data_IF_634559640842
#
_entry.id   IF_634559640842
#
_cell.length_a   1.000
_cell.length_b   1.000
_cell.length_c   1.000
_cell.angle_alpha   90.00
_cell.angle_beta   90.00
_cell.angle_gamma   90.00
#
_symmetry.space_group_name_H-M   'P 1'
#
loop_
_entity.id
_entity.type
_entity.pdbx_description
1 polymer ?
#
# COMPACT_ATOMS: atom_id res chain seq x y z
N UNK A 1 -14.96 13.79 -13.73
CA UNK A 1 -15.57 13.05 -13.20
C UNK A 1 -15.53 12.76 -11.53
N UNK A 2 -16.11 13.46 -10.62
CA UNK A 2 -15.51 12.97 -9.28
C UNK A 2 -14.41 12.24 -8.86
N UNK A 3 -14.11 10.95 -8.24
CA UNK A 3 -12.70 10.80 -8.07
C UNK A 3 -12.59 9.94 -8.77
N UNK A 4 -12.71 9.86 -10.98
CA UNK A 4 -12.30 9.48 -11.87
C UNK A 4 -10.94 10.67 -12.22
N UNK A 5 -10.31 11.52 -11.58
CA UNK A 5 -9.85 12.27 -11.57
C UNK A 5 -7.97 12.09 -11.63
N UNK A 6 -7.53 13.04 -10.32
CA UNK A 6 -6.19 12.71 -9.87
C UNK A 6 -6.66 11.60 -8.88
N UNK A 7 -5.48 10.70 -9.29
CA UNK A 7 -5.50 9.31 -8.13
C UNK A 7 -4.51 9.57 -7.18
N UNK A 8 -4.50 10.40 -6.46
CA UNK A 8 -3.68 10.28 -5.19
C UNK A 8 -3.23 9.44 -4.40
N UNK A 9 -2.68 8.77 -5.06
CA UNK A 9 -1.90 6.83 -4.32
C UNK A 9 -3.13 6.41 -3.79
N UNK A 10 -4.34 6.15 -4.47
CA UNK A 10 -5.24 5.20 -4.27
C UNK A 10 -4.86 3.56 -4.40
N UNK A 11 -4.81 3.05 -4.09
CA UNK A 11 -4.62 1.49 -4.09
C UNK A 11 -2.99 1.60 -4.18
N UNK A 12 -1.99 2.25 -4.09
CA UNK A 12 -0.15 2.48 -3.77
C UNK A 12 0.10 1.72 -4.84
N UNK A 13 0.08 2.84 -6.20
CA UNK A 13 0.48 3.12 -7.57
C UNK A 13 2.23 3.32 -6.78
N UNK A 14 2.32 4.31 -5.90
CA UNK A 14 3.39 4.34 -4.92
C UNK A 14 4.40 2.89 -4.19
N UNK A 15 3.98 2.42 -4.17
CA UNK A 15 4.48 1.31 -3.51
C UNK A 15 5.10 0.21 -5.21
N UNK A 16 4.02 0.19 -5.88
CA UNK A 16 4.23 -0.48 -7.10
C UNK A 16 5.55 0.38 -7.74
N UNK A 17 5.72 1.49 -8.22
CA UNK A 17 6.69 2.19 -9.04
C UNK A 17 7.93 2.41 -8.12
N UNK A 18 7.79 2.06 -6.80
CA UNK A 18 9.41 2.03 -6.06
C UNK A 18 9.78 0.60 -6.15
N UNK A 19 9.08 -0.23 -6.07
CA UNK A 19 9.58 -1.84 -6.35
C UNK A 19 9.14 -1.66 -7.76
N UNK A 20 8.83 -0.97 -8.33
CA UNK A 20 9.73 -1.42 -9.65
C UNK A 20 11.05 -0.79 -9.91
N UNK A 21 11.09 0.32 -9.06
CA UNK A 21 12.48 0.93 -9.14
C UNK A 21 13.53 0.22 -9.13
N UNK A 22 13.25 -0.62 -7.10
CA UNK A 22 14.19 -1.21 -6.85
C UNK A 22 14.66 -2.39 -7.62
N UNK A 23 13.90 -3.01 -8.16
CA UNK A 23 13.70 -4.50 -8.83
C UNK A 23 14.46 -4.28 -10.28
N UNK A 24 14.68 -3.14 -10.54
CA UNK A 24 14.90 -3.08 -12.44
C UNK A 24 16.15 -2.03 -12.29
N UNK A 25 16.49 -1.22 -11.16
CA UNK A 25 17.57 -0.23 -11.33
C UNK A 25 17.57 0.66 -12.44
N UNK A 26 16.57 0.95 -12.67
CA UNK A 26 15.81 1.72 -14.11
C UNK A 26 16.18 3.19 -13.27
N UNK A 27 16.95 4.33 -14.07
CA UNK A 27 16.73 5.80 -13.52
C UNK A 27 15.67 6.38 -13.93
N UNK A 28 14.95 5.66 -15.36
CA UNK A 28 13.54 6.27 -15.72
C UNK A 28 12.71 5.93 -14.67
N UNK A 29 12.69 5.33 -14.16
CA UNK A 29 11.46 4.28 -12.95
C UNK A 29 11.68 4.80 -11.70
N UNK A 30 13.09 5.51 -11.57
CA UNK A 30 13.33 6.09 -10.13
C UNK A 30 12.78 7.36 -10.57
N UNK A 31 13.23 8.49 -11.48
CA UNK A 31 12.47 10.03 -11.70
C UNK A 31 11.17 9.83 -11.79
N UNK A 32 10.13 8.77 -12.40
CA UNK A 32 8.64 7.97 -11.82
C UNK A 32 8.25 8.59 -10.65
N UNK A 33 8.72 7.40 -9.92
CA UNK A 33 8.44 7.34 -8.86
C UNK A 33 9.06 8.56 -7.58
N UNK A 34 9.95 9.42 -7.59
CA UNK A 34 10.91 10.43 -7.39
C UNK A 34 9.52 11.59 -7.42
N UNK A 35 9.18 11.85 -8.51
CA UNK A 35 8.02 12.78 -9.20
C UNK A 35 7.08 12.75 -8.39
N UNK A 36 6.29 11.56 -8.55
CA UNK A 36 5.04 11.04 -7.79
C UNK A 36 4.97 10.84 -6.57
N UNK A 37 6.43 11.09 -5.42
CA UNK A 37 6.25 11.13 -4.38
C UNK A 37 6.59 12.35 -3.91
N UNK A 38 6.96 13.49 -4.70
CA UNK A 38 7.06 14.61 -4.29
C UNK A 38 6.05 15.49 -4.54
N UNK A 39 4.92 15.03 -5.60
CA UNK A 39 3.51 15.22 -5.52
C UNK A 39 2.69 14.74 -4.05
N UNK A 40 2.42 13.22 -4.14
CA UNK A 40 1.21 12.55 -3.16
C UNK A 40 1.82 13.12 -1.82
N UNK A 41 3.18 13.22 -1.01
CA UNK A 41 3.76 13.73 -0.08
C UNK A 41 3.37 14.98 0.29
N UNK A 42 3.39 15.67 -1.07
CA UNK A 42 3.23 17.01 -0.84
C UNK A 42 1.62 18.08 -1.33
N UNK A 43 0.72 17.31 -2.12
CA UNK A 43 0.27 18.45 -2.75
C UNK A 43 -0.98 17.50 -1.97
N UNK A 44 -1.12 16.08 -1.92
CA UNK A 44 -2.32 15.12 -1.56
C UNK A 44 -2.37 14.77 -0.21
N UNK A 45 -1.59 15.65 0.71
CA UNK A 45 -1.62 16.07 2.22
C UNK A 45 -1.79 16.92 2.92
N UNK A 46 -2.40 17.05 3.95
CA UNK A 46 -2.67 18.67 5.04
C UNK A 46 -1.27 18.29 5.90
N UNK A 47 -0.49 19.66 5.79
CA UNK A 47 0.52 19.46 6.68
C UNK A 47 0.28 20.58 7.65
N UNK A 48 -0.67 21.31 7.91
CA UNK A 48 -1.14 22.35 9.02
C UNK A 48 -2.37 22.41 8.98
N UNK A 49 -3.11 22.90 10.45
CA UNK A 49 -4.32 23.14 10.51
C UNK A 49 -5.02 21.67 11.43
N UNK A 50 -5.74 22.28 11.50
CA UNK A 50 -7.01 21.03 12.56
C UNK A 50 -7.36 19.74 11.46
N UNK A 51 -6.24 19.44 10.41
CA UNK A 51 -6.93 18.19 9.92
C UNK A 51 -5.43 17.79 9.82
N UNK A 52 -3.88 18.27 9.74
CA UNK A 52 -2.68 17.85 9.76
C UNK A 52 -2.77 16.56 10.08
N UNK A 53 -1.95 15.62 9.07
CA UNK A 53 -1.40 14.42 9.10
C UNK A 53 -2.09 13.90 7.83
N UNK A 54 -3.64 13.36 7.69
CA UNK A 54 -4.26 12.94 6.91
C UNK A 54 -4.27 13.52 5.21
N UNK A 55 -4.03 12.91 4.25
CA UNK A 55 -4.63 12.70 2.87
C UNK A 55 -6.02 12.63 2.39
N UNK A 56 -5.85 13.15 1.26
CA UNK A 56 -7.30 13.87 0.32
C UNK A 56 -7.40 12.05 -0.70
N UNK A 57 -8.70 11.90 -0.19
CA UNK A 57 -8.90 10.68 -1.52
C UNK A 57 -9.16 11.20 -3.04
N UNK A 58 -8.54 10.48 -4.15
CA UNK A 58 -8.79 10.80 -5.03
C UNK A 58 -9.84 11.60 -5.98
N UNK A 59 -9.65 12.77 -6.80
CA UNK A 59 -10.74 13.43 -7.32
C UNK A 59 -10.42 14.85 -8.25
N UNK A 60 -11.46 15.68 -8.25
CA UNK A 60 -11.41 16.50 -9.50
C UNK A 60 -9.99 17.25 -9.17
N UNK A 61 -9.78 18.14 -7.88
CA UNK A 61 -8.49 18.26 -7.04
C UNK A 61 -8.21 17.54 -6.06
N UNK A 62 -7.02 17.85 -6.20
CA UNK A 62 -5.94 16.92 -5.27
C UNK A 62 -6.83 17.52 -3.74
N UNK A 63 -7.76 18.07 -3.13
CA UNK A 63 -7.88 18.23 -1.85
C UNK A 63 -9.68 18.56 -2.05
N UNK A 64 -9.83 17.83 -2.86
CA UNK A 64 -11.53 18.20 -3.04
C UNK A 64 -12.52 16.96 -2.32
N UNK A 65 -11.80 15.86 -1.72
CA UNK A 65 -12.63 14.64 -1.41
C UNK A 65 -12.77 14.63 -0.10
N UNK A 66 -14.13 14.43 0.41
CA UNK A 66 -14.09 14.59 1.80
C UNK A 66 -13.73 13.35 3.03
N UNK A 67 -13.27 12.38 1.80
CA UNK A 67 -12.67 11.41 2.69
C UNK A 67 -11.28 11.77 2.81
N UNK A 68 -10.61 12.64 4.32
CA UNK A 68 -9.58 12.54 4.46
C UNK A 68 -9.43 11.19 5.26
N UNK A 69 -8.31 10.85 5.13
CA UNK A 69 -7.63 9.55 5.24
C UNK A 69 -6.04 9.49 5.29
N UNK A 70 -5.65 8.55 6.31
CA UNK A 70 -4.17 7.68 6.74
C UNK A 70 -3.62 6.89 5.34
N UNK A 71 -4.04 6.25 4.33
CA UNK A 71 -4.17 5.36 3.71
C UNK A 71 -3.32 6.42 2.86
N UNK A 72 -3.91 7.62 1.94
CA UNK A 72 -3.13 8.40 1.21
C UNK A 72 -1.87 8.97 1.96
N UNK A 73 -1.56 9.40 2.90
CA UNK A 73 -0.50 10.07 4.07
C UNK A 73 0.48 9.15 4.48
N UNK A 74 0.19 7.65 3.81
CA UNK A 74 0.87 6.37 4.70
C UNK A 74 2.84 6.54 4.73
N UNK A 75 3.62 6.95 5.48
CA UNK A 75 4.99 7.08 4.94
C UNK A 75 5.78 6.08 4.22
N UNK A 76 4.57 4.93 4.35
CA UNK A 76 5.26 3.73 3.58
C UNK A 76 5.37 4.03 2.09
N UNK A 77 4.72 4.71 1.55
CA UNK A 77 5.27 5.48 0.07
C UNK A 77 6.45 6.90 -0.10
N UNK A 78 6.91 7.02 0.73
CA UNK A 78 8.00 7.74 1.17
C UNK A 78 9.37 7.60 1.43
N UNK A 79 9.26 6.09 2.45
CA UNK A 79 10.55 5.37 3.21
C UNK A 79 11.25 4.96 1.77
N UNK A 80 10.69 4.26 1.22
CA UNK A 80 11.80 4.05 -0.54
C UNK A 80 12.58 4.97 -1.08
N UNK A 81 12.04 6.33 -0.87
CA UNK A 81 12.09 7.53 -1.75
C UNK A 81 13.69 8.33 -0.32
N UNK A 82 13.06 8.40 0.97
CA UNK A 82 14.36 8.75 2.12
C UNK A 82 15.17 7.72 1.91
N UNK A 83 14.94 6.79 2.47
CA UNK A 83 16.32 5.70 2.35
C UNK A 83 16.94 5.74 1.28
N UNK A 84 17.03 5.73 0.42
CA UNK A 84 17.46 5.89 -0.88
C UNK A 84 18.43 7.23 -0.93
N UNK A 85 17.63 8.30 -0.41
CA UNK A 85 18.19 9.74 -1.20
C UNK A 85 18.67 10.70 -0.18
N UNK A 86 18.23 9.98 1.51
CA UNK A 86 18.96 11.02 2.74
C UNK A 86 17.42 12.23 2.91
N UNK A 87 16.73 12.45 1.67
CA UNK A 87 16.28 13.57 1.35
C UNK A 87 15.61 14.23 3.01
N UNK A 88 15.86 15.58 3.34
CA UNK A 88 15.47 15.80 4.49
C UNK A 88 14.15 16.52 4.46
N UNK A 89 13.92 16.83 3.55
CA UNK A 89 12.30 17.44 3.04
C UNK A 89 11.26 16.37 3.58
N UNK A 90 11.13 15.25 2.97
CA UNK A 90 10.79 14.21 2.93
C UNK A 90 10.92 13.44 4.30
N UNK A 91 12.01 13.71 5.01
CA UNK A 91 12.12 13.57 6.39
C UNK A 91 11.23 14.14 7.21
N UNK A 92 11.07 15.20 7.34
CA UNK A 92 10.33 16.58 7.69
C UNK A 92 8.70 16.29 7.45
N UNK A 93 8.24 15.56 6.77
CA UNK A 93 6.88 15.58 5.68
C UNK A 93 6.24 13.37 7.12
N UNK A 94 7.52 12.55 7.12
CA UNK A 94 7.56 11.53 7.65
C UNK A 94 7.69 12.05 9.38
N UNK A 95 8.06 12.51 9.76
CA UNK A 95 8.40 13.02 10.97
C UNK A 95 6.55 13.82 11.55
N UNK A 96 6.36 15.21 10.31
CA UNK A 96 5.09 15.20 10.83
C UNK A 96 4.01 14.10 11.34
N UNK A 97 3.93 13.15 10.15
CA UNK A 97 2.86 12.46 10.60
C UNK A 97 3.05 11.51 11.92
N UNK A 98 4.03 11.21 12.47
CA UNK A 98 4.30 10.41 13.63
C UNK A 98 2.69 10.66 14.79
N UNK A 99 2.37 11.83 14.76
CA UNK A 99 1.21 12.04 15.84
C UNK A 99 -0.06 12.03 14.97
N UNK A 100 -0.20 11.56 13.54
CA UNK A 100 -1.73 11.65 12.90
C UNK A 100 -2.41 10.72 13.14
N UNK A 101 -1.89 9.86 14.75
CA UNK A 101 -3.63 9.82 15.22
C UNK A 101 -4.23 10.52 16.13
N UNK A 102 -3.85 11.55 16.47
CA UNK A 102 -4.81 12.87 17.19
C UNK A 102 -5.41 13.38 16.00
N UNK A 103 -5.75 13.43 14.63
CA UNK A 103 -6.46 13.81 13.90
C UNK A 103 -7.89 13.03 13.83
N UNK A 104 -7.73 11.89 14.21
CA UNK A 104 -8.90 11.07 14.82
C UNK A 104 -10.20 11.97 16.15
N UNK A 105 -9.68 12.61 16.79
CA UNK A 105 -10.44 14.13 17.84
C UNK A 105 -11.24 14.76 16.73
N UNK A 106 -10.58 14.88 15.98
CA UNK A 106 -11.33 15.96 14.90
C UNK A 106 -11.93 15.66 13.52
N UNK A 107 -11.41 14.29 13.21
CA UNK A 107 -12.02 13.80 12.08
C UNK A 107 -12.01 12.39 12.21
N UNK A 108 -13.88 11.51 12.17
CA UNK A 108 -13.55 10.33 11.63
C UNK A 108 -13.88 10.10 10.46
N UNK A 109 -12.92 8.61 10.05
CA UNK A 109 -12.97 8.61 7.97
C UNK A 109 -14.34 7.91 8.08
N UNK A 110 -15.02 7.51 8.88
CA UNK A 110 -16.33 6.74 8.71
C UNK A 110 -17.69 7.54 9.16
N UNK A 111 -17.51 8.37 9.62
CA UNK A 111 -18.77 9.42 9.91
C UNK A 111 -20.06 8.99 9.11
N UNK A 112 -19.96 9.23 8.01
CA UNK A 112 -21.00 8.95 6.87
C UNK A 112 -21.55 7.64 7.07
N UNK A 113 -21.37 6.49 7.35
CA UNK A 113 -21.42 5.53 7.29
C UNK A 113 -21.29 4.59 8.62
N UNK A 114 -21.04 4.88 9.96
CA UNK A 114 -21.57 4.97 11.09
C UNK A 114 -23.08 4.80 11.33
N UNK A 115 -23.42 4.00 11.86
CA UNK A 115 -24.51 4.06 12.95
C UNK A 115 -24.78 4.97 14.30
N UNK A 116 -23.38 4.84 14.77
CA UNK A 116 -23.62 5.41 15.96
C UNK A 116 -23.12 6.82 16.42
N UNK A 117 -23.54 7.42 17.22
CA UNK A 117 -22.71 8.89 17.30
C UNK A 117 -21.61 9.28 17.03
N UNK A 118 -21.23 10.32 15.79
CA UNK A 118 -19.71 10.90 16.25
C UNK A 118 -18.81 11.60 16.65
N UNK A 119 -19.01 11.37 18.32
CA UNK A 119 -18.52 12.48 19.26
C UNK A 119 -17.20 11.05 19.43
N UNK A 120 -15.92 12.42 19.43
CA UNK A 120 -14.86 11.70 19.27
C UNK A 120 -14.40 11.89 21.04
N UNK A 121 -13.72 9.90 21.76
CA UNK A 121 -13.11 10.18 22.90
C UNK A 121 -11.93 9.91 22.86
N UNK A 122 -11.02 10.76 23.51
CA UNK A 122 -9.91 10.28 23.43
C UNK A 122 -9.75 8.81 24.05
N UNK A 123 -9.93 8.46 24.31
CA UNK A 123 -9.89 6.72 25.21
C UNK A 123 -10.56 5.93 24.41
N UNK A 124 -10.80 6.04 23.53
CA UNK A 124 -12.37 5.15 22.19
C UNK A 124 -12.32 5.81 21.20
N UNK A 125 -11.39 5.97 20.18
CA UNK A 125 -10.99 6.20 18.92
C UNK A 125 -11.37 5.57 18.05
N UNK A 126 -12.60 5.18 16.97
CA UNK A 126 -12.56 4.34 15.75
C UNK A 126 -11.99 4.51 15.21
N UNK A 127 -10.44 2.97 15.33
CA UNK A 127 -9.66 2.54 13.91
C UNK A 127 -9.94 1.48 13.57
N UNK A 128 -9.72 1.55 12.11
CA UNK A 128 -10.38 0.51 10.87
C UNK A 128 -8.22 -0.28 10.79
N UNK A 129 -8.44 -1.89 11.47
CA UNK A 129 -6.64 -2.48 11.64
C UNK A 129 -5.77 -2.57 10.15
N UNK A 130 -7.17 -2.17 8.50
CA UNK A 130 -6.35 -2.08 7.92
C UNK A 130 -6.36 -0.26 7.05
N UNK A 131 -7.23 0.38 6.46
CA UNK A 131 -6.67 1.31 5.79
C UNK A 131 -5.95 2.38 6.84
N UNK A 132 -6.85 2.64 8.38
CA UNK A 132 -6.24 3.99 9.02
C UNK A 132 -5.15 3.06 9.96
N UNK A 133 -5.15 1.93 10.74
CA UNK A 133 -3.96 1.48 11.28
C UNK A 133 -2.62 1.53 11.00
N UNK A 134 -2.46 0.77 8.99
CA UNK A 134 -1.45 0.48 8.16
C UNK A 134 -0.92 1.93 7.87
N UNK A 135 -1.81 3.23 7.74
CA UNK A 135 -1.02 4.39 7.70
C UNK A 135 -0.11 5.15 8.96
N UNK A 136 -0.95 4.56 10.01
CA UNK A 136 -0.58 5.37 11.58
C UNK A 136 0.77 3.93 11.94
N UNK A 137 0.50 3.02 11.73
CA UNK A 137 1.41 2.17 12.33
C UNK A 137 2.69 2.30 11.19
N UNK A 138 3.06 2.75 9.80
CA UNK A 138 3.94 2.96 9.09
C UNK A 138 4.33 4.27 9.95
N UNK A 139 3.75 5.31 9.92
CA UNK A 139 4.63 6.90 10.51
C UNK A 139 5.24 6.35 12.05
N UNK A 140 4.54 5.25 12.75
CA UNK A 140 5.28 5.01 14.11
C UNK A 140 6.22 4.15 13.72
N UNK A 141 6.50 3.35 12.87
CA UNK A 141 7.56 2.40 12.72
C UNK A 141 8.82 3.29 11.92
N UNK A 142 8.23 4.18 10.77
CA UNK A 142 9.47 5.35 10.57
C UNK A 142 9.84 6.17 11.42
N UNK A 143 9.22 6.51 12.49
CA UNK A 143 9.04 7.40 13.75
C UNK A 143 10.55 6.55 14.70
N UNK A 144 10.02 5.10 14.45
CA UNK A 144 10.99 4.70 15.97
C UNK A 144 12.09 4.50 15.11
N UNK A 145 12.38 3.86 13.65
CA UNK A 145 13.65 3.43 12.89
C UNK A 145 14.60 4.76 12.75
N UNK A 146 14.04 6.08 12.39
CA UNK A 146 14.98 7.40 12.32
C UNK A 146 15.37 7.73 13.54
N UNK A 147 14.72 7.40 14.68
CA UNK A 147 15.14 7.85 16.15
C UNK A 147 15.52 9.19 16.34
N UNK A 148 14.63 9.75 16.05
CA UNK A 148 14.00 11.34 16.05
C UNK A 148 13.51 11.58 17.60
N UNK A 149 12.82 12.59 18.24
CA UNK A 149 12.25 12.97 19.16
C UNK A 149 11.48 12.33 19.70
N UNK A 150 10.43 11.39 18.82
CA UNK A 150 9.20 10.99 19.06
C UNK A 150 9.19 9.26 19.09
N UNK A 151 10.72 8.98 18.72
CA UNK A 151 11.26 7.44 18.99
C UNK A 151 10.40 6.61 19.99
N UNK A 152 10.26 6.87 21.59
CA UNK A 152 9.92 6.18 22.21
C UNK A 152 8.11 5.90 21.99
N UNK A 153 7.79 7.26 21.83
CA UNK A 153 6.39 7.07 21.67
C UNK A 153 5.64 6.24 20.45
N UNK A 154 6.49 6.29 19.58
CA UNK A 154 6.02 5.92 17.89
C UNK A 154 6.91 4.01 18.40
N UNK A 155 7.71 4.29 19.13
CA UNK A 155 7.83 2.56 19.64
C UNK A 155 6.74 1.89 20.36
N UNK A 156 6.49 2.96 21.21
CA UNK A 156 5.64 1.95 22.42
C UNK A 156 4.05 2.33 21.61
N UNK A 157 3.55 2.99 20.46
CA UNK A 157 2.19 2.46 19.87
C UNK A 157 2.68 1.47 19.17
N UNK A 158 3.77 1.16 18.00
CA UNK A 158 3.71 0.15 17.15
C UNK A 158 3.51 -1.43 18.45
N UNK A 159 4.19 -1.20 19.34
CA UNK A 159 4.54 -2.67 20.33
C UNK A 159 2.83 -2.86 20.62
N UNK A 160 2.12 -1.94 21.47
CA UNK A 160 0.96 -1.80 21.65
C UNK A 160 0.02 -2.40 21.20
N UNK A 161 0.07 -1.70 19.86
CA UNK A 161 -1.10 -1.68 19.06
C UNK A 161 -0.52 -3.56 18.44
N UNK A 162 0.20 -3.70 17.93
CA UNK A 162 1.10 -5.31 17.45
C UNK A 162 0.04 -6.00 18.54
N UNK A 163 0.40 -6.42 19.85
CA UNK A 163 -0.33 -6.53 20.56
C UNK A 163 -1.79 -6.51 20.92
N UNK A 164 -2.34 -5.76 21.09
CA UNK A 164 -3.92 -5.74 21.03
C UNK A 164 -4.70 -5.92 19.88
N UNK A 165 -3.68 -5.49 18.98
CA UNK A 165 -4.61 -6.17 17.45
C UNK A 165 -4.42 -7.75 17.35
N UNK A 166 -3.47 -8.14 18.03
CA UNK A 166 -3.37 -10.20 18.53
C UNK A 166 -3.68 -10.41 19.13
N UNK A 167 -4.62 -9.56 20.29
CA UNK A 167 -5.59 -10.46 21.33
C UNK A 167 -6.88 -10.22 21.04
N UNK A 168 -7.18 -9.54 19.88
CA UNK A 168 -8.64 -9.16 19.07
C UNK A 168 -9.02 -11.07 19.42
N UNK A 169 -10.30 -11.19 19.41
CA UNK A 169 -10.95 -12.49 19.55
C UNK A 169 -10.77 -12.98 18.01
N UNK A 170 -11.27 -12.14 16.60
CA UNK A 170 -10.91 -12.59 15.53
C UNK A 170 -9.66 -11.54 14.50
N UNK A 171 -8.98 -11.42 15.41
CA UNK A 171 -7.61 -10.59 15.32
C UNK A 171 -8.05 -9.64 14.06
N UNK A 172 -7.50 -9.27 12.79
CA UNK A 172 -7.27 -8.38 12.16
C UNK A 172 -8.66 -8.48 11.38
N UNK A 173 -9.46 -9.76 11.48
CA UNK A 173 -10.58 -10.28 10.67
C UNK A 173 -11.82 -9.46 11.49
N UNK A 174 -11.46 -8.89 12.93
CA UNK A 174 -12.23 -7.99 14.15
C UNK A 174 -12.62 -6.55 13.39
N UNK A 175 -11.88 -6.34 11.92
CA UNK A 175 -11.53 -4.97 11.01
C UNK A 175 -11.73 -3.80 11.84
N UNK A 176 -11.72 -3.60 13.42
CA UNK A 176 -11.78 -1.87 13.78
C UNK A 176 -11.29 -2.36 15.21
N UNK A 177 -11.18 -1.46 16.17
CA UNK A 177 -10.63 -1.77 17.50
C UNK A 177 -11.00 -0.39 18.37
N UNK A 178 -11.53 0.52 19.37
CA UNK A 178 -11.86 1.47 20.22
C UNK A 178 -10.02 1.57 20.46
N UNK A 179 -9.21 2.80 19.73
CA UNK A 179 -8.08 2.90 20.35
C UNK A 179 -7.99 3.98 21.21
N UNK A 180 -7.06 3.59 22.25
CA UNK A 180 -6.86 4.85 23.37
C UNK A 180 -5.78 5.92 23.33
N UNK A 181 -5.78 7.12 23.03
CA UNK A 181 -4.81 7.89 22.46
C UNK A 181 -3.76 7.99 23.21
N UNK A 182 -4.02 7.91 24.89
CA UNK A 182 -2.88 8.10 26.22
C UNK A 182 -2.42 7.09 25.77
N UNK A 183 -2.64 5.98 26.01
CA UNK A 183 -1.96 4.25 26.16
C UNK A 183 -1.46 3.46 25.02
N UNK A 184 -1.86 4.44 23.58
CA UNK A 184 -2.02 3.62 22.80
C UNK A 184 -2.66 1.99 22.40
N UNK A 185 -3.24 1.71 22.91
CA UNK A 185 -3.73 0.69 22.91
C UNK A 185 -5.35 0.07 22.49
N UNK A 186 -5.72 -0.75 21.88
CA UNK A 186 -6.65 -1.12 21.78
C UNK A 186 -7.39 -1.79 22.97
N UNK A 187 -9.13 -1.51 22.77
CA UNK A 187 -9.61 -2.03 23.70
C UNK A 187 -10.10 -3.67 23.22
N UNK A 188 -9.79 -4.71 23.83
CA UNK A 188 -9.93 -6.03 23.73
C UNK A 188 -11.72 -6.42 23.40
N UNK A 189 -11.88 -6.36 22.31
CA UNK A 189 -13.87 -6.96 22.06
C UNK A 189 -14.16 -8.01 22.95
N UNK A 190 -15.46 -7.78 23.62
CA UNK A 190 -15.31 -8.83 24.39
C UNK A 190 -15.82 -10.08 24.16
N UNK A 191 -16.28 -9.64 21.87
CA UNK A 191 -17.23 -10.86 21.56
C UNK A 191 -16.31 -10.82 20.02
N UNK A 192 -16.46 -12.25 19.44
CA UNK A 192 -15.81 -11.64 18.31
C UNK A 192 -17.21 -10.92 16.85
N UNK A 193 -16.09 -10.59 16.54
CA UNK A 193 -16.86 -9.97 14.87
C UNK A 193 -16.20 -9.86 13.56
N UNK A 194 -16.57 -10.26 12.50
CA UNK A 194 -16.11 -10.36 11.02
C UNK A 194 -16.75 -9.34 10.24
N UNK A 195 -15.27 -8.09 10.27
CA UNK A 195 -15.74 -7.03 9.68
C UNK A 195 -14.77 -7.02 8.51
N UNK A 196 -14.70 -7.38 7.15
CA UNK A 196 -13.42 -7.38 5.98
C UNK A 196 -14.10 -6.19 5.23
N UNK A 197 -12.87 -5.55 4.82
CA UNK A 197 -13.07 -4.74 3.47
C UNK A 197 -11.92 -5.03 2.66
N UNK A 198 -12.58 -4.95 1.31
CA UNK A 198 -11.67 -5.23 0.71
C UNK A 198 -10.40 -3.99 -0.06
N UNK A 199 -10.97 -3.13 1.09
CA UNK A 199 -9.43 -1.89 1.30
C UNK A 199 -8.37 -2.26 2.04
N UNK A 200 -8.75 -3.14 3.06
CA UNK A 200 -7.96 -2.91 3.98
C UNK A 200 -6.47 -3.37 3.84
N UNK A 201 -6.59 -4.45 2.97
CA UNK A 201 -4.79 -4.90 2.49
C UNK A 201 -4.13 -4.06 1.75
N UNK A 202 -4.77 -2.75 0.59
CA UNK A 202 -4.42 -2.87 -0.69
C UNK A 202 -4.16 -1.07 -0.23
N UNK A 203 -3.29 -0.76 0.68
CA UNK A 203 -2.62 0.58 0.88
C UNK A 203 -1.54 0.39 1.82
N UNK A 204 -0.81 -0.54 1.61
CA UNK A 204 0.90 -0.99 2.20
C UNK A 204 0.38 -1.68 3.59
N UNK A 205 -0.57 -2.34 4.01
CA UNK A 205 -0.97 -2.99 5.15
C UNK A 205 0.16 -4.58 4.91
N UNK A 206 0.15 -4.90 3.97
CA UNK A 206 0.85 -6.23 3.78
C UNK A 206 2.23 -6.10 4.20
N UNK A 207 2.73 -5.37 3.54
CA UNK A 207 4.09 -4.68 3.37
C UNK A 207 5.03 -4.57 4.58
N UNK A 208 3.94 -3.68 5.45
CA UNK A 208 4.22 -3.25 7.16
C UNK A 208 3.97 -4.27 7.38
N UNK A 209 3.00 -5.06 7.44
CA UNK A 209 3.05 -6.84 8.59
C UNK A 209 4.00 -7.54 8.37
N UNK A 210 4.70 -7.55 7.08
CA UNK A 210 5.62 -8.10 6.55
C UNK A 210 7.36 -7.52 7.38
N UNK A 211 7.59 -6.51 7.42
CA UNK A 211 8.38 -5.52 8.08
C UNK A 211 8.60 -5.70 8.96
N UNK A 212 7.05 -5.51 10.02
CA UNK A 212 6.84 -5.59 11.40
C UNK A 212 7.21 -6.88 12.05
N UNK A 213 6.58 -8.24 11.11
CA UNK A 213 6.86 -9.71 11.73
C UNK A 213 8.42 -10.03 11.72
N UNK A 214 9.31 -9.56 10.44
CA UNK A 214 10.60 -9.43 10.78
C UNK A 214 11.46 -8.76 11.56
N UNK A 215 11.27 -7.62 12.07
CA UNK A 215 11.48 -6.58 12.68
C UNK A 215 11.20 -6.94 14.57
N UNK A 216 9.94 -7.68 14.82
CA UNK A 216 9.26 -7.81 16.10
C UNK A 216 8.84 -8.89 16.68
N UNK A 217 9.95 -9.74 17.34
CA UNK A 217 9.59 -10.95 18.40
C UNK A 217 8.14 -10.92 18.83
N UNK A 218 6.95 -11.21 17.90
CA UNK A 218 5.22 -11.11 18.50
C UNK A 218 4.93 -12.50 17.70
N UNK A 219 5.00 -13.54 18.17
CA UNK A 219 4.37 -14.83 17.32
C UNK A 219 2.57 -14.27 17.14
N UNK A 220 1.93 -14.27 18.18
CA UNK A 220 0.64 -14.17 18.78
C UNK A 220 0.24 -13.27 17.40
N UNK A 221 0.89 -12.19 16.81
CA UNK A 221 0.66 -11.35 15.98
C UNK A 221 0.84 -11.82 14.55
N UNK A 222 2.28 -12.86 14.36
CA UNK A 222 2.15 -13.33 12.84
C UNK A 222 0.95 -14.40 12.79
N UNK A 223 0.84 -15.27 13.54
CA UNK A 223 -0.30 -16.26 13.81
C UNK A 223 -1.66 -14.96 12.99
N UNK A 224 -2.02 -13.86 13.85
CA UNK A 224 -3.36 -13.01 13.94
C UNK A 224 -3.04 -12.53 12.06
N UNK A 225 -2.39 -12.34 12.04
CA UNK A 225 -2.01 -11.88 10.44
C UNK A 225 -2.27 -12.81 9.48
N UNK A 226 -1.38 -14.09 9.47
CA UNK A 226 -1.60 -15.11 8.77
C UNK A 226 -2.92 -16.17 8.50
N UNK A 227 -3.22 -16.04 9.85
CA UNK A 227 -4.80 -16.51 9.95
C UNK A 227 -5.43 -15.15 8.88
N UNK A 228 -5.55 -13.90 8.40
CA UNK A 228 -6.32 -12.93 7.70
C UNK A 228 -5.79 -13.17 6.31
N UNK A 229 -4.84 -13.67 6.00
CA UNK A 229 -3.80 -14.10 5.02
C UNK A 229 -4.50 -15.09 4.80
N UNK A 230 -4.58 -16.14 5.10
CA UNK A 230 -5.20 -17.47 4.65
C UNK A 230 -6.51 -17.39 4.29
N UNK A 231 -7.21 -16.38 5.00
CA UNK A 231 -8.87 -16.64 4.91
C UNK A 231 -9.48 -15.73 3.69
N UNK A 232 -8.75 -14.63 3.99
CA UNK A 232 -9.48 -13.17 2.79
C UNK A 232 -10.01 -14.10 1.46
N UNK A 233 -8.97 -15.13 0.90
CA UNK A 233 -9.03 -15.66 -0.42
C UNK A 233 -9.86 -16.81 -0.43
N UNK A 234 -10.07 -17.55 0.62
CA UNK A 234 -10.55 -18.94 0.65
C UNK A 234 -12.02 -18.73 0.33
N UNK A 235 -12.87 -19.80 0.68
CA UNK A 235 -13.94 -19.87 0.47
C UNK A 235 -14.81 -20.01 1.30
N UNK A 236 -16.39 -19.16 0.93
CA UNK A 236 -17.34 -18.81 2.34
C UNK A 236 -17.59 -19.84 3.10
N UNK A 237 -17.28 -20.93 2.51
CA UNK A 237 -17.53 -22.36 3.09
C UNK A 237 -16.51 -22.78 4.35
N UNK A 238 -15.27 -22.55 4.22
CA UNK A 238 -14.03 -22.38 4.51
C UNK A 238 -13.79 -20.73 5.68
N UNK A 239 -14.51 -19.76 5.70
CA UNK A 239 -14.69 -18.36 6.32
C UNK A 239 -15.44 -18.75 7.45
N UNK A 240 -16.87 -19.50 6.90
CA UNK A 240 -17.92 -19.56 8.02
C UNK A 240 -17.51 -20.39 9.01
N UNK A 241 -16.69 -21.63 8.47
CA UNK A 241 -16.26 -23.00 9.69
C UNK A 241 -14.81 -22.54 10.42
N UNK A 242 -14.48 -21.12 10.12
CA UNK A 242 -13.42 -20.41 10.86
C UNK A 242 -14.19 -19.30 11.92
N UNK A 243 -14.75 -18.49 11.30
CA UNK A 243 -15.43 -17.32 11.63
C UNK A 243 -16.70 -17.10 12.07
N UNK A 244 -17.59 -17.94 11.67
CA UNK A 244 -19.35 -17.67 11.34
C UNK A 244 -19.26 -16.18 11.86
N UNK A 245 -20.27 -15.42 10.70
CA UNK A 245 -20.26 -15.72 9.18
C UNK A 245 -19.36 -15.82 8.27
N UNK A 246 -19.29 -15.65 7.10
CA UNK A 246 -18.19 -15.54 5.66
C UNK A 246 -18.53 -14.28 5.63
N UNK A 247 -17.20 -13.55 4.75
CA UNK A 247 -16.78 -12.21 5.02
C UNK A 247 -17.50 -11.35 3.54
N UNK A 248 -18.99 -12.43 3.47
CA UNK A 248 -19.58 -11.60 2.44
C UNK A 248 -18.92 -11.31 1.08
N UNK A 249 -19.07 -10.31 0.51
CA UNK A 249 -18.50 -9.68 -0.87
C UNK A 249 -17.88 -9.13 -0.62
N UNK A 250 -16.56 -9.45 -1.29
CA UNK A 250 -14.94 -9.27 -1.68
C UNK A 250 -14.67 -8.55 -2.93
N UNK A 251 -13.65 -7.89 -3.01
CA UNK A 251 -13.20 -7.56 -3.97
C UNK A 251 -11.44 -7.72 -4.46
N UNK A 252 -10.57 -7.30 -5.32
CA UNK A 252 -9.52 -6.88 -5.40
C UNK A 252 -8.96 -8.50 -5.85
N UNK A 253 -9.38 -9.38 -5.44
CA UNK A 253 -8.87 -10.94 -5.53
C UNK A 253 -7.31 -10.62 -6.21
N UNK A 254 -7.36 -10.02 -7.20
CA UNK A 254 -5.85 -10.23 -7.69
C UNK A 254 -4.63 -9.53 -7.08
N UNK A 255 -5.04 -8.07 -6.24
CA UNK A 255 -4.32 -7.04 -5.20
C UNK A 255 -4.15 -8.58 -4.30
N UNK A 256 -5.52 -9.34 -3.38
CA UNK A 256 -4.76 -9.64 -2.45
C UNK A 256 -4.61 -11.32 -2.54
N UNK A 257 -4.04 -11.43 -3.78
CA UNK A 257 -3.26 -13.08 -4.08
C UNK A 257 -2.10 -13.05 -3.16
N UNK A 258 -1.30 -11.27 -3.10
CA UNK A 258 -0.15 -11.29 -2.22
C UNK A 258 -0.21 -12.12 -0.90
N UNK A 259 -1.37 -12.09 -0.43
CA UNK A 259 -1.41 -12.17 1.50
C UNK A 259 -1.25 -14.02 1.09
N UNK A 260 -2.06 -14.51 -0.03
CA UNK A 260 -2.25 -16.19 0.47
C UNK A 260 -0.44 -16.93 -0.42
N UNK A 261 0.20 -15.94 -1.03
CA UNK A 261 1.54 -15.33 -1.37
C UNK A 261 2.39 -15.44 -0.50
N UNK A 262 2.26 -14.34 0.40
CA UNK A 262 2.63 -14.29 1.96
C UNK A 262 2.96 -15.71 2.73
N UNK A 263 1.77 -15.90 3.15
CA UNK A 263 1.09 -16.65 3.76
C UNK A 263 2.12 -18.06 3.55
N UNK A 264 2.04 -18.50 2.20
CA UNK A 264 2.77 -19.87 1.86
C UNK A 264 4.07 -19.62 1.67
N UNK A 265 5.08 -18.51 1.43
CA UNK A 265 6.19 -18.34 1.86
C UNK A 265 6.60 -18.35 3.34
N UNK A 266 5.70 -18.01 4.33
CA UNK A 266 6.31 -18.04 6.10
C UNK A 266 5.43 -19.57 6.31
N UNK A 267 4.53 -20.29 6.08
CA UNK A 267 4.65 -21.84 6.43
C UNK A 267 4.53 -22.72 5.31
N UNK A 268 5.16 -22.74 4.33
CA UNK A 268 5.57 -23.58 3.37
C UNK A 268 4.51 -24.73 2.59
N UNK A 269 3.50 -23.79 2.65
CA UNK A 269 2.11 -23.88 1.88
C UNK A 269 2.00 -23.72 0.68
N UNK A 270 1.91 -25.51 -0.11
CA UNK A 270 2.19 -24.79 -1.64
C UNK A 270 0.51 -24.99 -2.14
N UNK A 271 -0.79 -24.95 -1.22
CA UNK A 271 -2.10 -24.75 -1.67
C UNK A 271 -2.18 -23.49 -1.78
N UNK A 272 -1.59 -22.66 -0.87
CA UNK A 272 -2.09 -21.46 -0.48
C UNK A 272 -0.75 -20.78 -1.63
N UNK A 273 0.27 -21.30 -2.06
CA UNK A 273 1.03 -20.89 -3.47
C UNK A 273 0.14 -20.96 -4.81
N UNK A 274 -0.53 -22.09 -4.56
CA UNK A 274 -0.86 -22.19 -6.03
C UNK A 274 -2.32 -21.40 -5.86
N UNK A 275 -2.88 -21.14 -5.32
CA UNK A 275 -4.01 -20.31 -4.95
C UNK A 275 -3.71 -18.79 -5.08
N UNK A 276 -2.65 -18.60 -4.89
CA UNK A 276 -2.59 -17.38 -5.09
C UNK A 276 -2.38 -16.91 -6.32
N UNK A 277 -1.41 -17.68 -7.33
CA UNK A 277 -1.36 -17.69 -8.63
C UNK A 277 -2.98 -17.78 -9.46
N UNK A 278 -3.46 -18.58 -8.66
CA UNK A 278 -5.36 -19.12 -9.43
C UNK A 278 -5.95 -17.55 -9.11
N UNK A 279 -5.89 -16.71 -8.06
CA UNK A 279 -6.33 -15.34 -7.65
C UNK A 279 -5.86 -14.72 -8.73
N UNK A 280 -4.41 -14.34 -8.86
CA UNK A 280 -4.00 -13.17 -9.67
C UNK A 280 -3.95 -13.57 -10.87
N UNK A 281 -4.25 -14.73 -12.05
CA UNK A 281 -5.17 -14.85 -13.18
C UNK A 281 -6.42 -14.77 -13.70
N UNK A 282 -7.11 -15.58 -12.57
CA UNK A 282 -8.20 -16.07 -13.15
C UNK A 282 -9.31 -15.18 -12.22
N UNK A 283 -9.59 -14.14 -11.95
CA UNK A 283 -10.73 -13.53 -11.00
C UNK A 283 -11.26 -12.36 -11.66
N UNK A 284 -10.55 -11.48 -11.26
CA UNK A 284 -10.39 -9.50 -11.25
C UNK A 284 -9.35 -8.88 -11.82
N UNK A 285 -9.38 -7.69 -12.14
CA UNK A 285 -8.11 -6.95 -12.34
C UNK A 285 -7.61 -7.06 -14.01
N UNK A 286 -6.51 -7.10 -14.01
CA UNK A 286 -6.11 -7.22 -15.28
C UNK A 286 -5.84 -8.65 -15.60
N UNK A 287 -6.70 -9.18 -16.73
CA UNK A 287 -6.37 -10.62 -17.22
C UNK A 287 -5.94 -10.62 -18.79
N UNK A 288 -4.86 -11.59 -18.84
CA UNK A 288 -4.35 -12.20 -19.61
C UNK A 288 -4.95 -12.09 -21.17
N UNK A 289 -6.18 -12.13 -21.09
CA UNK A 289 -7.06 -11.92 -22.16
C UNK A 289 -7.38 -10.78 -22.46
N UNK A 290 -6.99 -9.89 -21.42
CA UNK A 290 -7.71 -8.47 -22.03
C UNK A 290 -6.37 -7.93 -23.29
N UNK A 291 -6.79 -7.02 -23.92
CA UNK A 291 -6.24 -6.36 -25.28
C UNK A 291 -4.33 -6.24 -25.21
N UNK A 292 -4.10 -5.72 -24.28
CA UNK A 292 -2.35 -5.48 -23.57
C UNK A 292 -1.81 -4.67 -24.78
N UNK A 293 -2.85 -3.83 -25.58
CA UNK A 293 -2.39 -2.49 -26.58
C UNK A 293 -2.51 -1.48 -26.25
N UNK A 294 -1.91 -0.45 -26.91
CA UNK A 294 -2.76 1.08 -26.99
C UNK A 294 -3.05 1.49 -28.22
N UNK A 295 -4.14 1.96 -28.06
CA UNK A 295 -4.98 2.43 -29.68
C UNK A 295 -4.39 4.16 -29.82
N UNK A 296 -3.88 3.90 -31.23
CA UNK A 296 -3.36 5.24 -31.86
C UNK A 296 -5.41 6.82 -31.83
N UNK A 297 -4.98 7.56 -31.17
CA UNK A 297 -5.97 8.57 -31.37
C UNK A 297 -5.49 9.57 -32.04
N UNK A 298 -6.29 9.69 -33.32
CA UNK A 298 -6.29 11.14 -34.06
C UNK A 298 -7.65 12.14 -34.02
N UNK A 299 -7.59 13.36 -34.69
CA UNK A 299 -8.78 14.04 -34.75
C UNK A 299 -9.73 13.42 -35.66
N UNK A 300 -10.95 13.46 -35.77
CA UNK A 300 -11.78 14.05 -34.69
C UNK A 300 -11.99 13.88 -33.65
N UNK A 301 -12.06 12.78 -32.89
CA UNK A 301 -11.96 11.88 -31.64
C UNK A 301 -11.58 12.52 -30.50
N UNK A 302 -10.39 13.22 -31.11
CA UNK A 302 -9.16 13.74 -29.75
C UNK A 302 -9.03 15.27 -30.01
N UNK A 303 -8.71 16.01 -29.15
CA UNK A 303 -7.94 17.82 -29.46
C UNK A 303 -6.96 17.85 -29.95
N UNK A 304 -5.97 16.66 -29.41
CA UNK A 304 -4.62 16.15 -29.73
C UNK A 304 -4.32 14.91 -30.11
N UNK A 305 -3.13 14.42 -30.67
CA UNK A 305 -2.96 12.72 -30.88
C UNK A 305 -1.89 12.57 -30.05
N UNK A 306 -2.72 10.96 -29.90
CA UNK A 306 -2.05 10.35 -28.74
C UNK A 306 -2.66 9.17 -28.89
N UNK A 307 -2.29 8.32 -27.54
CA UNK A 307 -2.89 6.81 -27.41
C UNK A 307 -3.54 6.64 -26.22
N UNK A 308 -4.32 5.70 -26.33
CA UNK A 308 -5.30 5.24 -25.18
C UNK A 308 -4.93 3.61 -24.62
N UNK A 309 -5.70 3.55 -24.03
CA UNK A 309 -5.65 1.94 -23.40
C UNK A 309 -7.37 1.76 -22.36
N UNK A 310 -8.11 2.14 -23.53
CA UNK A 310 -9.59 2.13 -22.47
C UNK A 310 -10.10 0.86 -21.32
N UNK A 311 -9.26 0.02 -22.01
CA UNK A 311 -9.18 -1.21 -20.71
C UNK A 311 -8.42 -1.66 -19.36
N UNK A 312 -7.58 -0.61 -19.54
CA UNK A 312 -7.25 -0.58 -17.79
C UNK A 312 -7.35 0.74 -17.41
N UNK A 313 -6.96 0.46 -15.92
CA UNK A 313 -7.71 1.43 -14.63
C UNK A 313 -5.93 1.63 -13.89
N UNK A 314 -5.73 2.60 -13.17
CA UNK A 314 -4.53 3.09 -12.33
C UNK A 314 -4.76 2.16 -11.01
N UNK A 315 -6.17 1.74 -10.44
CA UNK A 315 -5.91 0.68 -9.61
C UNK A 315 -5.53 -0.82 -10.15
N UNK A 316 -6.32 -1.20 -11.17
CA UNK A 316 -5.66 -2.44 -11.76
C UNK A 316 -4.30 -2.54 -11.94
N UNK A 317 -3.83 -1.58 -13.03
CA UNK A 317 -2.15 -1.49 -12.88
C UNK A 317 -1.35 -1.56 -11.69
N UNK A 318 -1.67 -0.82 -10.62
CA UNK A 318 -1.23 -0.66 -9.54
C UNK A 318 -0.85 -2.06 -8.79
N UNK A 319 -2.17 -2.61 -8.75
CA UNK A 319 -2.21 -3.89 -8.26
C UNK A 319 -1.70 -5.45 -9.37
N UNK A 320 -1.86 -4.98 -10.25
CA UNK A 320 -1.00 -6.36 -10.97
C UNK A 320 0.18 -5.93 -11.38
N UNK A 321 0.87 -4.76 -11.29
CA UNK A 321 2.38 -4.66 -10.65
C UNK A 321 3.06 -5.06 -10.15
N UNK A 322 2.47 -5.20 -8.59
CA UNK A 322 2.81 -6.19 -7.97
C UNK A 322 2.26 -7.28 -7.68
N UNK A 323 2.77 -8.59 -8.22
CA UNK A 323 2.47 -9.70 -8.19
C UNK A 323 3.32 -10.94 -7.75
N UNK A 324 2.21 -11.92 -7.22
CA UNK A 324 2.24 -12.68 -5.48
C UNK A 324 3.85 -13.35 -5.35
N UNK A 325 5.14 -13.39 -6.61
CA UNK A 325 6.16 -13.80 -6.83
C UNK A 325 7.63 -13.54 -6.97
N UNK A 326 7.37 -12.26 -7.35
CA UNK A 326 8.31 -11.07 -6.97
C UNK A 326 9.27 -10.22 -6.35
N UNK A 327 8.66 -10.60 -5.05
CA UNK A 327 8.91 -9.74 -3.86
C UNK A 327 8.88 -10.52 -3.16
N UNK A 328 8.48 -11.39 -2.44
CA UNK A 328 8.35 -12.35 -0.87
C UNK A 328 9.77 -13.21 -1.42
N UNK A 329 10.64 -14.01 -2.15
CA UNK A 329 11.45 -14.52 -2.59
C UNK A 329 12.74 -13.66 -2.21
N UNK A 330 12.55 -11.75 -2.44
CA UNK A 330 13.83 -11.35 -1.87
C UNK A 330 14.30 -11.17 -0.21
N UNK A 331 12.73 -11.15 0.19
CA UNK A 331 13.11 -11.08 1.82
C UNK A 331 13.65 -12.04 2.68
N UNK A 332 13.21 -13.37 1.98
CA UNK A 332 14.10 -14.50 3.41
C UNK A 332 15.48 -14.83 2.78
N UNK A 333 16.67 -14.60 3.44
CA UNK A 333 17.92 -15.48 3.24
C UNK A 333 17.73 -16.99 3.06
N UNK A 334 17.08 -17.28 2.41
CA UNK A 334 16.62 -18.77 1.84
C UNK A 334 15.60 -19.09 0.91
N UNK A 335 16.00 -19.09 -0.28
CA UNK A 335 15.57 -20.70 -1.32
C UNK A 335 16.34 -20.50 -2.48
N UNK A 336 17.01 -21.64 -2.37
CA UNK A 336 17.07 -22.22 -3.78
C UNK A 336 16.09 -23.37 -4.52
N UNK A 337 15.03 -23.05 -5.23
CA UNK A 337 14.18 -24.02 -5.97
C UNK A 337 13.75 -23.56 -7.01
N UNK A 338 13.76 -23.89 -8.23
CA UNK A 338 13.11 -24.05 -9.71
C UNK A 338 11.19 -23.75 -9.71
N UNK A 339 11.59 -22.56 -10.42
CA UNK A 339 10.15 -22.39 -10.90
C UNK A 339 9.16 -23.28 -11.69
N UNK A 340 7.88 -23.83 -12.20
CA UNK A 340 7.21 -24.83 -12.68
C UNK A 340 7.66 -24.13 -14.46
N UNK A 341 8.98 -24.42 -15.12
CA UNK A 341 8.89 -24.04 -16.14
C UNK A 341 7.60 -23.54 -17.15
N UNK A 342 7.22 -22.91 -17.58
CA UNK A 342 6.25 -22.17 -18.71
C UNK A 342 5.15 -21.74 -18.41
N UNK A 343 5.16 -20.79 -16.89
CA UNK A 343 4.26 -19.65 -16.91
C UNK A 343 5.02 -18.29 -16.42
N UNK A 344 5.76 -17.23 -17.24
CA UNK A 344 6.56 -16.45 -16.63
C UNK A 344 5.82 -15.40 -17.58
N UNK A 345 5.52 -14.02 -17.28
CA UNK A 345 5.40 -12.72 -18.04
C UNK A 345 6.01 -12.86 -19.09
N UNK A 346 5.57 -13.43 -20.47
CA UNK A 346 6.54 -12.87 -21.51
C UNK A 346 6.87 -11.33 -21.53
N UNK A 347 8.14 -10.75 -21.61
CA UNK A 347 9.10 -9.55 -21.75
C UNK A 347 7.98 -9.09 -23.06
N UNK A 348 7.18 -8.18 -23.19
CA UNK A 348 6.41 -7.25 -24.17
C UNK A 348 7.74 -6.00 -24.23
N UNK A 349 8.47 -6.35 -25.01
CA UNK A 349 9.51 -5.40 -24.82
C UNK A 349 8.61 -3.71 -25.05
N UNK A 350 8.96 -2.84 -24.67
CA UNK A 350 8.71 -1.74 -25.23
C UNK A 350 8.98 -1.02 -26.66
N UNK A 351 7.98 -0.79 -27.04
CA UNK A 351 8.17 -0.39 -28.68
C UNK A 351 8.88 1.79 -28.87
N UNK A 352 10.10 1.21 -29.02
CA UNK A 352 10.66 2.55 -28.94
C UNK A 352 9.44 3.47 -29.29
N UNK A 353 9.66 4.29 -29.02
CA UNK A 353 8.85 5.72 -29.57
C UNK A 353 10.06 6.78 -29.47
N UNK A 354 11.23 6.94 -31.06
CA UNK A 354 11.36 8.00 -31.43
C UNK A 354 12.35 7.87 -32.84
N UNK A 355 12.12 6.65 -33.15
CA UNK A 355 12.37 7.00 -34.73
C UNK A 355 12.13 8.20 -35.66
N UNK A 356 11.59 9.45 -35.14
CA UNK A 356 11.52 10.50 -35.78
C UNK A 356 13.18 11.22 -36.33
N UNK A 357 13.78 10.63 -37.63
CA UNK A 357 14.56 11.57 -38.60
C UNK A 357 14.76 13.05 -38.38
N UNK A 358 16.09 13.65 -37.84
CA UNK A 358 16.37 14.76 -38.71
C UNK A 358 17.85 14.94 -37.70
N UNK A 359 18.79 14.74 -38.19
CA UNK A 359 20.20 16.00 -37.03
C UNK A 359 21.55 15.23 -37.49
N UNK A 360 22.47 15.52 -37.89
CA UNK A 360 23.57 15.37 -38.14
C UNK A 360 24.47 15.19 -36.92
N UNK A 361 25.81 14.83 -37.12
CA UNK A 361 26.65 14.25 -36.05
C UNK A 361 27.21 15.15 -35.24
N UNK A 362 26.79 15.40 -33.88
CA UNK A 362 27.53 16.24 -32.87
C UNK A 362 28.33 15.29 -32.04
N UNK A 363 29.71 15.73 -31.83
CA UNK A 363 30.38 14.85 -31.14
C UNK A 363 30.14 15.36 -29.62
N UNK A 364 29.57 14.24 -28.66
CA UNK A 364 29.84 14.66 -27.18
C UNK A 364 31.58 14.31 -26.87
N UNK A 365 32.19 15.03 -26.38
CA UNK A 365 33.50 15.12 -25.43
C UNK A 365 33.18 14.52 -23.96
N UNK A 366 33.36 13.92 -23.47
CA UNK A 366 33.66 13.53 -22.21
C UNK A 366 34.27 14.77 -21.32
N UNK A 367 33.21 15.19 -19.81
CA UNK A 367 33.78 16.08 -19.43
C UNK A 367 33.75 15.36 -18.16
N UNK A 368 35.16 14.99 -17.94
CA UNK A 368 35.45 14.28 -15.90
C UNK A 368 35.98 15.66 -15.74
N UNK A 369 34.98 15.94 -14.65
CA UNK A 369 35.48 17.35 -13.99
C UNK A 369 35.34 17.02 -12.59
N UNK A 370 36.67 16.66 -11.62
CA UNK A 370 36.72 16.05 -10.06
C UNK A 370 36.50 17.28 -9.16
N UNK A 371 35.93 17.15 -8.14
CA UNK A 371 36.07 17.94 -7.10
C UNK A 371 36.43 17.22 -5.53
N UNK A 372 37.27 17.87 -5.12
CA UNK A 372 37.54 17.41 -3.76
C UNK A 372 38.26 18.81 -2.87
N UNK A 373 37.75 18.97 -1.36
CA UNK A 373 38.05 20.85 -1.14
C UNK A 373 39.25 20.95 -0.77
N UNK A 374 39.01 22.11 0.02
CA UNK A 374 38.66 23.30 -0.46
C UNK A 374 39.27 24.45 -0.92
#
# INVERSE_FOLDING_TARGET
MGGYAWDNSELSPDLWLWFACLRSGRAEVFRFAETMTRHTGEVDVHHLGERAGPGTRHGVQHYADSAKQQRIASTTYRRHYYFLTGDERVGDLMHANVDCDETFLVLDPIRKIRTEPCTPDRHALSIGFGTDWSGLASAWLTGWERKGPKREKARARVLSTLETIAAQPNGFVQGSGLYDLGTGRFAVASEPVVSVSHLSAVFGLNELCAELIDLVDMPAFEEAYLDYCRYFNATKAQQKERYDPDFGSLLLFQGHSRLDAYAAVRTGDEALARRAWEKFYDRDGSKESQPWVTEKLTGPVTLVPGGEAGWVSTNDTALYGWPPSRTWRCWGTGCRGPWPKGRGPRSVRPADPLAGGHGGPGTCRAYRGAWAPP
#
